data_IF_884480159566
#
_entry.id   IF_884480159566
#
_cell.length_a   1.000
_cell.length_b   1.000
_cell.length_c   1.000
_cell.angle_alpha   90.00
_cell.angle_beta   90.00
_cell.angle_gamma   90.00
#
_symmetry.space_group_name_H-M   'P 1'
#
loop_
_entity.id
_entity.type
_entity.pdbx_description
1 polymer ?
#
# COMPACT_ATOMS: atom_id res chain seq x y z
N UNK A 1 -3.93 4.08 15.92
CA UNK A 1 -3.85 2.96 15.75
C UNK A 1 -3.97 3.01 13.57
N UNK A 2 -2.63 2.47 13.66
CA UNK A 2 -3.16 2.13 12.12
C UNK A 2 -3.30 0.66 11.61
N UNK A 3 -3.55 0.81 10.26
CA UNK A 3 -4.66 0.04 9.33
C UNK A 3 -3.89 -1.39 9.47
N UNK A 4 -4.51 -2.54 10.05
CA UNK A 4 -3.72 -4.02 9.82
C UNK A 4 -3.97 -4.35 8.58
N UNK A 5 -3.03 -5.39 7.98
CA UNK A 5 -2.33 -5.36 6.67
C UNK A 5 -2.00 -6.60 6.09
N UNK A 6 -2.19 -7.31 4.59
CA UNK A 6 -1.32 -8.40 4.30
C UNK A 6 -0.73 -8.24 3.44
N UNK A 7 0.61 -8.29 3.35
CA UNK A 7 1.59 -7.77 2.10
C UNK A 7 2.01 -9.18 1.20
N UNK A 8 1.82 -8.82 -0.16
CA UNK A 8 1.93 -10.38 -1.29
C UNK A 8 0.66 -10.73 -1.02
N UNK A 9 -0.67 -10.86 -0.27
CA UNK A 9 -1.72 -11.74 -0.56
C UNK A 9 -1.29 -13.06 -1.35
N UNK A 10 -1.69 -14.23 -0.98
CA UNK A 10 -1.63 -15.31 -1.58
C UNK A 10 -0.21 -15.71 -2.45
N UNK A 11 0.48 -15.61 -2.39
CA UNK A 11 1.66 -15.89 -2.29
C UNK A 11 2.45 -16.68 -0.94
N UNK A 12 3.67 -17.26 -1.70
CA UNK A 12 4.48 -18.09 -0.22
C UNK A 12 5.10 -17.08 0.53
N UNK A 13 5.00 -15.51 -0.36
CA UNK A 13 6.15 -14.85 0.52
C UNK A 13 5.03 -13.68 1.20
N UNK A 14 3.76 -13.95 1.93
CA UNK A 14 2.83 -13.06 2.69
C UNK A 14 3.08 -13.28 3.70
N UNK A 15 3.17 -11.52 4.13
CA UNK A 15 3.28 -10.90 5.48
C UNK A 15 2.44 -10.26 5.99
N UNK A 16 2.22 -10.34 7.45
CA UNK A 16 1.38 -9.36 7.75
C UNK A 16 1.86 -8.20 8.66
N UNK A 17 1.14 -7.05 9.01
CA UNK A 17 1.85 -5.64 9.09
C UNK A 17 0.63 -4.77 9.53
N UNK A 18 0.84 -3.62 9.23
CA UNK A 18 0.29 -2.20 9.96
C UNK A 18 0.89 -1.36 9.11
N UNK A 19 0.33 -0.68 8.11
CA UNK A 19 0.43 0.51 7.68
C UNK A 19 0.95 1.76 8.58
N UNK A 20 1.91 2.44 8.22
CA UNK A 20 2.53 3.23 9.02
C UNK A 20 2.86 4.70 8.87
N UNK A 21 2.92 4.21 7.03
CA UNK A 21 2.55 6.11 6.19
C UNK A 21 2.19 5.58 4.92
N UNK A 22 1.25 6.85 4.52
CA UNK A 22 0.44 6.53 3.44
C UNK A 22 0.98 7.64 2.19
N UNK A 23 1.88 6.89 1.27
CA UNK A 23 3.05 7.76 0.19
C UNK A 23 1.84 8.41 -0.79
N UNK A 24 0.64 7.82 -1.18
CA UNK A 24 -0.13 7.88 -2.01
C UNK A 24 -0.59 9.99 -2.12
N UNK A 25 0.24 10.71 -1.51
CA UNK A 25 0.03 12.02 -1.31
C UNK A 25 1.59 12.27 -2.02
N UNK A 26 2.37 11.78 -2.36
CA UNK A 26 3.62 11.87 -2.47
C UNK A 26 3.84 11.74 -4.00
N UNK A 27 2.64 10.62 -4.70
CA UNK A 27 2.44 10.80 -6.01
C UNK A 27 2.04 12.17 -6.78
N UNK A 28 3.15 12.95 -6.38
CA UNK A 28 2.61 14.62 -7.12
C UNK A 28 1.63 14.69 -7.89
N UNK A 29 0.99 15.63 -7.76
CA UNK A 29 -0.32 16.18 -8.82
C UNK A 29 -0.82 15.79 -10.05
N UNK A 30 -1.76 14.49 -9.74
CA UNK A 30 -1.68 14.20 -11.45
C UNK A 30 -1.73 14.71 -12.71
N UNK A 31 -1.12 14.04 -12.99
CA UNK A 31 -0.70 14.83 -14.64
C UNK A 31 -1.34 15.01 -15.81
N UNK A 32 -2.85 15.74 -16.08
CA UNK A 32 -3.30 15.49 -16.90
C UNK A 32 -2.89 15.50 -18.37
N UNK A 33 -2.81 14.74 -19.07
CA UNK A 33 -2.51 15.11 -20.69
C UNK A 33 -3.57 15.15 -21.25
N UNK A 34 -3.67 15.75 -21.94
CA UNK A 34 -4.84 15.76 -22.57
C UNK A 34 -6.08 15.44 -22.55
N UNK A 35 -6.83 14.84 -21.45
CA UNK A 35 -8.20 14.55 -21.02
C UNK A 35 -8.14 13.67 -20.73
N UNK A 36 -7.21 12.64 -20.70
CA UNK A 36 -7.51 11.33 -20.60
C UNK A 36 -6.64 10.98 -19.03
N UNK A 37 -7.13 10.22 -18.37
CA UNK A 37 -6.48 9.95 -17.51
C UNK A 37 -5.60 8.35 -17.43
N UNK A 38 -4.82 8.81 -17.94
CA UNK A 38 -3.65 7.60 -18.27
C UNK A 38 -3.10 6.76 -16.86
N UNK A 39 -3.22 7.44 -15.89
CA UNK A 39 -2.70 6.28 -14.44
C UNK A 39 -3.11 7.40 -13.36
N UNK A 40 -3.92 6.15 -12.97
CA UNK A 40 -3.86 7.24 -10.93
C UNK A 40 -2.56 6.90 -10.56
N UNK A 41 -2.30 8.06 -9.50
CA UNK A 41 -0.96 7.67 -8.70
C UNK A 41 -1.00 6.19 -7.96
N UNK A 42 0.20 5.90 -8.45
CA UNK A 42 0.82 4.79 -7.73
C UNK A 42 0.90 4.83 -5.57
N UNK A 43 -0.10 4.56 -5.39
CA UNK A 43 -0.57 4.29 -4.25
C UNK A 43 0.28 3.42 -3.55
N UNK A 44 1.62 4.33 -2.71
CA UNK A 44 2.42 2.99 -2.12
C UNK A 44 2.14 3.78 -0.34
N UNK A 45 2.39 2.18 0.07
CA UNK A 45 2.66 1.96 1.43
C UNK A 45 3.50 1.88 2.45
N UNK A 46 3.76 2.77 2.81
CA UNK A 46 4.75 1.81 4.23
C UNK A 46 3.93 1.05 5.26
N UNK A 47 4.71 0.07 5.03
CA UNK A 47 4.37 -1.10 6.41
C UNK A 47 5.50 -1.56 6.88
N UNK A 48 4.70 -1.53 8.18
CA UNK A 48 5.53 -2.23 9.64
C UNK A 48 4.97 -3.67 9.64
N UNK A 49 6.28 -4.34 9.69
CA UNK A 49 6.07 -5.69 9.36
C UNK A 49 5.83 -6.60 10.64
N UNK A 50 5.12 -7.48 10.93
CA UNK A 50 5.05 -8.05 12.44
C UNK A 50 6.62 -8.67 12.97
N UNK A 51 7.53 -9.05 11.91
CA UNK A 51 9.20 -9.34 12.05
C UNK A 51 9.60 -8.04 12.22
N UNK A 52 9.43 -6.91 12.70
CA UNK A 52 9.84 -5.48 12.83
C UNK A 52 10.77 -4.59 11.75
N UNK A 53 10.32 -5.77 10.45
CA UNK A 53 10.73 -4.99 9.06
C UNK A 53 9.97 -3.94 8.84
N UNK A 54 10.45 -3.08 7.39
CA UNK A 54 9.42 -1.87 6.91
C UNK A 54 10.30 -2.31 5.38
N UNK A 55 8.45 -2.82 5.01
CA UNK A 55 8.64 -2.70 3.53
C UNK A 55 8.01 -1.61 2.65
N UNK A 56 7.61 -0.95 1.37
CA UNK A 56 7.32 -0.27 0.34
C UNK A 56 6.49 -1.09 -0.52
N UNK A 57 4.96 -1.04 -0.34
CA UNK A 57 4.18 -1.77 -1.32
C UNK A 57 3.59 -0.70 -1.97
N UNK A 58 2.99 -1.12 -3.66
CA UNK A 58 2.14 -0.72 -4.13
C UNK A 58 0.93 -1.55 -3.79
N UNK A 59 -0.83 -0.86 -4.21
CA UNK A 59 -1.64 -1.18 -3.79
C UNK A 59 -1.83 -2.82 -4.64
N UNK A 60 -1.32 -2.90 -5.23
CA UNK A 60 -1.57 -4.20 -6.21
C UNK A 60 -0.71 -5.14 -5.26
N UNK A 61 -0.23 -5.18 -4.10
CA UNK A 61 0.64 -5.64 -3.69
C UNK A 61 0.34 -5.48 -1.75
N UNK A 62 -0.96 -5.31 -1.63
CA UNK A 62 -0.72 -4.96 -0.43
C UNK A 62 -3.18 -5.14 -0.36
N UNK A 63 -3.50 -5.98 0.49
CA UNK A 63 -4.81 -6.02 0.99
C UNK A 63 -5.25 -5.47 2.55
N UNK A 64 -5.88 -4.81 2.93
CA UNK A 64 -6.61 -4.71 4.11
C UNK A 64 -6.68 -6.05 4.87
N UNK A 65 -6.79 -6.12 5.81
CA UNK A 65 -6.93 -7.23 6.86
C UNK A 65 -8.67 -7.13 7.23
N UNK A 66 -9.49 -7.67 6.72
CA UNK A 66 -10.93 -7.25 7.33
C UNK A 66 -11.16 -7.70 8.67
N UNK A 67 -10.46 -8.89 9.32
CA UNK A 67 -10.61 -9.60 10.40
C UNK A 67 -10.36 -8.75 11.61
N UNK A 68 -9.65 -7.33 11.54
CA UNK A 68 -9.17 -6.58 12.63
C UNK A 68 -9.61 -5.00 12.61
N UNK A 69 -10.87 -4.78 12.08
CA UNK A 69 -11.21 -3.63 11.81
C UNK A 69 -12.21 -3.03 13.85
#
# INVERSE_FOLDING_TARGET
MGTPVTVYPGTDDALHGVVVEDFADLAGTAVEIAGERIVGPARRWAVNLDDGGLVFVDDDSIAADPQLA
#
